data_IF_727691889666
#
_entry.id   IF_727691889666
#
_cell.length_a   1.000
_cell.length_b   1.000
_cell.length_c   1.000
_cell.angle_alpha   90.00
_cell.angle_beta   90.00
_cell.angle_gamma   90.00
#
_symmetry.space_group_name_H-M   'P 1'
#
loop_
_entity.id
_entity.type
_entity.pdbx_description
1 polymer ?
#
# COMPACT_ATOMS: atom_id res chain seq x y z
N UNK A 1 -7.35 29.52 -23.87
CA UNK A 1 -7.08 29.81 -22.73
C UNK A 1 -5.90 28.97 -22.09
N UNK A 2 -4.35 29.62 -21.87
CA UNK A 2 -3.55 29.05 -20.45
C UNK A 2 -4.02 28.97 -19.44
N UNK A 3 -4.35 27.54 -18.91
CA UNK A 3 -4.56 27.16 -17.74
C UNK A 3 -3.68 27.42 -16.44
N UNK A 4 -3.57 28.35 -15.86
CA UNK A 4 -2.87 28.53 -14.98
C UNK A 4 -1.88 27.66 -14.68
N UNK A 5 -1.04 27.33 -14.70
CA UNK A 5 -0.39 25.88 -13.96
C UNK A 5 0.29 26.83 -12.37
N UNK A 6 -0.58 26.95 -11.54
CA UNK A 6 -0.26 26.95 -10.28
C UNK A 6 0.52 25.77 -9.82
N UNK A 7 1.57 26.12 -9.87
CA UNK A 7 2.94 25.08 -9.39
C UNK A 7 2.93 24.85 -7.88
N UNK A 8 1.76 24.03 -7.75
CA UNK A 8 1.18 24.01 -5.99
C UNK A 8 2.26 22.60 -5.62
N UNK A 9 3.09 23.99 -4.82
CA UNK A 9 4.15 23.10 -4.53
C UNK A 9 3.73 21.64 -3.50
N UNK A 10 4.40 20.68 -4.48
CA UNK A 10 3.91 19.19 -3.32
C UNK A 10 4.38 18.89 -2.04
N UNK A 11 3.48 18.47 -1.74
CA UNK A 11 3.26 18.12 -0.05
C UNK A 11 3.33 16.28 -0.08
N UNK A 12 4.64 16.00 0.62
CA UNK A 12 4.38 14.69 0.49
C UNK A 12 4.42 13.87 1.83
N UNK A 13 3.46 13.39 2.38
CA UNK A 13 3.42 11.95 3.27
C UNK A 13 3.77 10.59 3.03
N UNK A 14 4.24 9.93 4.00
CA UNK A 14 4.79 8.82 4.07
C UNK A 14 4.19 7.74 5.18
N UNK A 15 3.57 6.34 4.87
CA UNK A 15 3.79 5.17 5.53
C UNK A 15 4.73 4.11 5.38
N UNK A 16 4.85 3.45 6.57
CA UNK A 16 5.69 1.88 6.19
C UNK A 16 4.58 1.33 6.51
N UNK A 17 3.50 0.60 5.56
CA UNK A 17 3.55 -0.74 6.22
C UNK A 17 4.19 -2.10 6.60
N UNK A 18 3.73 -2.66 7.66
CA UNK A 18 4.57 -3.75 8.36
C UNK A 18 3.72 -4.64 8.99
N UNK A 19 4.42 -6.26 9.12
CA UNK A 19 4.11 -6.92 9.86
C UNK A 19 4.86 -6.71 11.26
N UNK A 20 3.90 -6.78 12.61
CA UNK A 20 4.50 -6.93 13.51
C UNK A 20 6.02 -7.35 14.42
N UNK A 21 6.04 -8.62 14.02
CA UNK A 21 7.42 -9.43 13.79
C UNK A 21 8.94 -8.63 13.38
N UNK A 22 8.14 -7.54 12.12
CA UNK A 22 9.42 -6.54 11.63
C UNK A 22 9.34 -4.82 11.65
N UNK A 23 8.75 -4.84 12.89
CA UNK A 23 8.68 -3.24 13.43
C UNK A 23 9.60 -2.30 13.35
N UNK A 24 10.92 -3.10 13.72
CA UNK A 24 12.39 -2.72 14.16
C UNK A 24 12.71 -2.32 12.84
N UNK A 25 12.34 -2.92 11.80
CA UNK A 25 12.90 -3.22 10.46
C UNK A 25 11.87 -1.99 9.56
N UNK A 26 10.60 -1.79 9.79
CA UNK A 26 10.12 -0.63 9.29
C UNK A 26 10.26 0.44 10.13
N UNK A 27 10.60 0.67 11.26
CA UNK A 27 10.66 1.75 12.01
C UNK A 27 12.01 2.46 11.52
N UNK A 28 13.10 1.54 11.40
CA UNK A 28 14.68 2.09 10.18
C UNK A 28 14.63 2.74 9.30
N UNK A 29 13.37 1.63 8.31
CA UNK A 29 13.07 2.38 7.60
C UNK A 29 12.14 3.60 7.32
N UNK A 30 11.36 4.06 8.09
CA UNK A 30 10.92 5.34 8.49
C UNK A 30 11.85 6.33 8.89
N UNK A 31 12.88 6.07 9.85
CA UNK A 31 13.94 7.11 10.36
C UNK A 31 14.30 7.55 9.02
N UNK A 32 14.87 6.51 7.74
CA UNK A 32 15.48 7.18 7.13
C UNK A 32 14.88 8.35 5.85
N UNK A 33 14.15 8.32 5.96
CA UNK A 33 12.48 9.26 5.47
C UNK A 33 12.46 10.46 5.98
N UNK A 34 12.86 11.21 7.05
CA UNK A 34 12.31 11.79 8.01
C UNK A 34 11.98 12.99 7.40
N UNK A 35 11.63 13.53 6.11
CA UNK A 35 11.27 14.70 5.16
C UNK A 35 9.97 14.66 5.07
N UNK A 36 9.34 13.33 5.26
CA UNK A 36 7.62 13.16 5.01
C UNK A 36 7.44 12.38 5.96
N UNK A 37 7.20 12.97 7.70
CA UNK A 37 6.69 12.82 8.43
C UNK A 37 6.34 11.11 8.65
N UNK A 38 7.39 9.83 8.17
CA UNK A 38 7.59 8.77 8.01
C UNK A 38 6.40 8.27 9.06
N UNK A 39 5.48 7.51 8.94
CA UNK A 39 4.69 6.54 10.21
C UNK A 39 4.89 5.08 9.80
N UNK A 40 4.72 4.12 10.51
CA UNK A 40 5.06 3.03 10.75
C UNK A 40 3.56 2.25 10.68
N UNK A 41 2.76 1.47 10.27
CA UNK A 41 1.80 1.37 10.22
C UNK A 41 2.02 -0.33 10.13
N UNK A 42 1.22 -0.78 11.53
CA UNK A 42 1.46 -2.34 11.56
C UNK A 42 -0.33 -2.99 11.32
N UNK A 43 -0.21 -4.23 11.21
CA UNK A 43 -1.08 -5.02 11.32
C UNK A 43 -1.94 -4.84 12.58
N UNK A 44 -3.08 -4.28 12.13
CA UNK A 44 -3.94 -4.37 13.34
C UNK A 44 -4.93 -5.03 14.22
N UNK A 45 -4.68 -6.35 13.61
CA UNK A 45 -5.48 -8.10 13.81
C UNK A 45 -4.57 -8.75 13.03
N UNK A 46 -3.23 -9.35 13.99
CA UNK A 46 -2.17 -9.96 12.83
C UNK A 46 -2.79 -11.30 13.41
N UNK A 47 -3.69 -11.61 14.21
CA UNK A 47 -3.85 -12.80 15.04
C UNK A 47 -4.76 -13.27 14.02
N UNK A 48 -5.45 -12.70 13.06
CA UNK A 48 -6.85 -12.81 12.55
C UNK A 48 -6.36 -13.49 10.89
N UNK A 49 -5.01 -14.01 11.01
CA UNK A 49 -4.38 -14.72 9.75
C UNK A 49 -3.82 -13.53 9.07
N UNK A 50 -3.80 -13.64 7.56
CA UNK A 50 -2.96 -12.96 6.59
C UNK A 50 -3.81 -11.24 6.69
N UNK A 51 -3.02 -10.72 6.54
CA UNK A 51 -3.64 -8.98 6.82
C UNK A 51 -2.92 -8.36 6.05
N UNK A 52 -2.08 -8.44 5.15
CA UNK A 52 -1.17 -7.44 4.24
C UNK A 52 -2.89 -6.47 3.52
N UNK A 53 -3.72 -6.95 2.95
CA UNK A 53 -4.26 -6.17 2.32
C UNK A 53 -5.04 -5.22 3.09
N UNK A 54 -5.81 -5.54 4.50
CA UNK A 54 -5.59 -5.04 5.85
C UNK A 54 -4.69 -3.86 6.48
N UNK A 55 -3.56 -4.13 6.63
CA UNK A 55 -2.21 -3.42 6.87
C UNK A 55 -2.56 -2.07 5.68
N UNK A 56 -2.43 -2.91 4.34
CA UNK A 56 -2.32 -1.60 3.42
C UNK A 56 -3.70 -0.19 3.65
N UNK A 57 -4.72 -0.86 3.32
CA UNK A 57 -5.95 -0.13 3.77
C UNK A 57 -5.52 1.01 5.18
N UNK A 58 -4.80 0.61 6.11
CA UNK A 58 -4.69 1.38 7.30
C UNK A 58 -3.39 2.87 6.99
N UNK A 59 -2.62 1.82 5.87
CA UNK A 59 -1.26 2.50 5.93
C UNK A 59 -1.65 3.99 4.51
N UNK A 60 -2.61 3.48 3.80
CA UNK A 60 -3.18 4.78 3.15
C UNK A 60 -4.28 5.23 3.72
N UNK A 61 -4.99 5.44 4.91
CA UNK A 61 -6.02 5.89 5.66
C UNK A 61 -5.06 7.03 6.48
N UNK A 62 -3.39 6.75 6.56
CA UNK A 62 -2.77 7.19 7.45
C UNK A 62 -2.40 8.73 6.88
N UNK A 63 -2.89 9.08 5.50
CA UNK A 63 -2.27 10.32 4.87
C UNK A 63 -2.36 11.17 5.66
N UNK A 64 -1.37 12.18 5.99
CA UNK A 64 -1.15 13.32 6.72
C UNK A 64 -2.32 14.61 6.13
N UNK A 65 -2.97 15.00 7.44
CA UNK A 65 -3.58 16.40 6.51
C UNK A 65 -2.87 17.50 6.09
N UNK A 66 -3.04 17.85 4.75
CA UNK A 66 -2.63 19.27 4.15
C UNK A 66 -1.80 18.63 3.12
N UNK A 67 -1.57 16.72 2.87
CA UNK A 67 -0.73 16.10 2.11
C UNK A 67 -1.44 16.14 0.50
N UNK A 68 -0.34 16.51 -0.79
CA UNK A 68 -1.16 15.83 -1.65
C UNK A 68 -1.01 14.84 -2.58
N UNK A 69 0.14 14.46 -2.17
CA UNK A 69 0.76 13.14 -2.31
C UNK A 69 0.87 12.02 -0.87
N UNK A 70 0.60 10.90 -0.96
CA UNK A 70 0.68 10.01 -0.28
C UNK A 70 1.47 8.62 -0.63
N UNK A 71 2.65 7.99 -0.50
CA UNK A 71 3.80 7.50 -0.21
C UNK A 71 3.60 5.95 0.97
N UNK A 72 3.27 5.01 0.38
CA UNK A 72 2.95 3.69 1.39
C UNK A 72 4.38 2.72 0.32
N UNK A 73 5.02 2.06 1.77
CA UNK A 73 6.38 1.34 1.48
C UNK A 73 6.41 -0.11 2.20
N UNK A 74 6.10 -1.01 1.87
CA UNK A 74 6.59 -1.91 2.38
C UNK A 74 7.89 -2.05 3.37
N UNK A 75 7.92 -3.12 4.40
CA UNK A 75 9.04 -2.97 5.48
C UNK A 75 10.35 -3.65 5.00
N UNK A 76 10.54 -4.30 3.77
CA UNK A 76 11.36 -5.01 3.06
C UNK A 76 12.21 -4.11 1.85
N UNK A 77 11.65 -2.81 1.98
CA UNK A 77 12.12 -1.99 0.74
C UNK A 77 13.40 -1.49 0.88
N UNK A 78 14.32 -1.16 0.13
CA UNK A 78 15.61 -0.32 0.47
C UNK A 78 15.54 0.69 -0.30
N UNK A 79 15.70 1.83 -0.25
CA UNK A 79 15.46 2.81 -0.94
C UNK A 79 16.50 3.50 -1.54
N UNK A 80 16.41 3.69 -2.89
CA UNK A 80 17.86 4.37 -3.62
C UNK A 80 18.41 5.56 -3.23
N UNK A 81 19.87 5.69 -3.44
CA UNK A 81 20.30 7.32 -2.51
C UNK A 81 18.98 8.04 -3.74
N UNK A 82 18.86 9.29 -2.24
CA UNK A 82 18.51 10.42 -2.76
C UNK A 82 16.97 9.89 -2.96
N UNK A 83 16.75 8.83 -3.04
CA UNK A 83 14.47 8.62 -3.25
C UNK A 83 13.85 9.43 -2.85
N UNK A 84 14.35 10.26 -1.66
CA UNK A 84 12.51 10.98 -1.24
C UNK A 84 12.91 12.61 -2.03
N UNK A 85 14.12 12.96 -3.01
CA UNK A 85 14.07 14.13 -3.57
C UNK A 85 14.24 13.31 -5.26
N UNK A 86 14.10 11.85 -5.57
CA UNK A 86 13.44 11.51 -6.72
C UNK A 86 11.95 11.24 -6.82
N UNK A 87 11.40 10.69 -5.44
CA UNK A 87 10.11 10.87 -5.20
C UNK A 87 9.46 12.41 -5.51
N UNK A 88 9.54 13.25 -4.88
CA UNK A 88 9.69 14.93 -4.94
C UNK A 88 9.78 15.24 -6.55
N UNK A 89 10.60 15.03 -7.11
CA UNK A 89 10.93 14.93 -8.84
C UNK A 89 9.57 14.15 -9.53
N UNK A 90 9.12 13.38 -9.25
CA UNK A 90 8.52 12.08 -9.96
C UNK A 90 6.92 12.85 -9.74
N UNK A 91 6.80 13.37 -8.38
CA UNK A 91 5.37 14.23 -8.06
C UNK A 91 5.14 15.54 -8.98
N UNK A 92 6.22 15.87 -9.22
CA UNK A 92 5.96 17.07 -9.78
C UNK A 92 6.19 17.00 -11.20
N UNK A 93 6.26 16.09 -11.94
CA UNK A 93 6.75 15.58 -12.99
C UNK A 93 4.69 14.92 -13.40
N UNK A 94 4.89 14.17 -12.57
CA UNK A 94 3.65 13.57 -12.81
C UNK A 94 2.43 13.29 -11.73
N UNK A 95 1.99 15.04 -11.44
CA UNK A 95 1.46 15.00 -10.66
C UNK A 95 -0.33 14.29 -10.33
N UNK A 96 -1.18 14.05 -11.19
CA UNK A 96 -2.08 13.34 -10.79
C UNK A 96 -2.22 11.71 -11.42
N UNK A 97 -0.86 11.22 -11.48
CA UNK A 97 -0.63 10.16 -11.91
C UNK A 97 -0.25 9.02 -10.30
N UNK A 98 -0.38 7.77 -10.45
CA UNK A 98 -0.37 6.59 -9.63
C UNK A 98 0.92 6.31 -9.72
N UNK A 99 2.11 6.21 -9.57
CA UNK A 99 3.57 5.89 -9.52
C UNK A 99 3.49 4.94 -8.90
N UNK A 100 4.19 3.62 -9.41
CA UNK A 100 4.61 2.70 -8.74
C UNK A 100 6.19 2.65 -9.00
N UNK A 101 7.05 2.93 -7.65
CA UNK A 101 8.52 2.81 -7.62
C UNK A 101 9.27 1.88 -7.97
N UNK A 102 8.73 1.11 -7.86
CA UNK A 102 9.62 -0.52 -8.09
C UNK A 102 8.77 -1.22 -9.14
N UNK A 103 9.82 -2.26 -10.17
CA UNK A 103 9.29 -3.13 -11.16
C UNK A 103 10.06 -4.42 -10.63
N UNK A 104 8.98 -5.63 -10.51
CA UNK A 104 10.53 -6.93 -10.51
C UNK A 104 11.19 -7.03 -11.68
N UNK A 105 12.15 -7.52 -11.29
CA UNK A 105 12.96 -8.01 -13.27
C UNK A 105 12.41 -8.74 -13.94
N UNK A 106 11.99 -9.98 -13.29
CA UNK A 106 11.53 -10.68 -13.79
C UNK A 106 10.03 -10.55 -14.26
N UNK A 107 9.62 -9.35 -14.39
CA UNK A 107 8.29 -8.69 -14.69
C UNK A 107 8.16 -8.33 -16.26
N UNK A 108 7.07 -8.15 -16.48
CA UNK A 108 6.35 -7.46 -17.56
C UNK A 108 6.98 -5.70 -17.94
N UNK A 109 6.35 -5.70 -16.43
CA UNK A 109 6.85 -3.89 -15.94
C UNK A 109 8.09 -4.13 -15.77
N UNK A 110 8.96 -5.16 -15.17
CA UNK A 110 10.22 -4.70 -15.34
C UNK A 110 11.06 -4.75 -16.71
N UNK A 111 10.41 -5.68 -17.57
CA UNK A 111 10.97 -5.40 -19.12
C UNK A 111 10.23 -4.01 -19.96
N UNK A 112 9.59 -3.96 -19.87
CA UNK A 112 8.80 -2.75 -20.14
C UNK A 112 9.83 -1.17 -19.72
N UNK A 113 10.18 -0.89 -18.36
CA UNK A 113 11.00 -0.35 -17.44
C UNK A 113 12.30 0.15 -18.36
N UNK A 114 12.75 -1.53 -18.46
CA UNK A 114 14.39 -1.52 -18.96
C UNK A 114 14.23 -1.19 -20.59
N UNK A 115 13.18 -1.61 -21.02
CA UNK A 115 12.94 -1.32 -22.50
C UNK A 115 12.85 0.46 -22.66
N UNK A 116 11.94 1.03 -21.68
CA UNK A 116 11.39 2.47 -21.70
C UNK A 116 13.55 3.25 -21.33
N UNK A 117 13.64 2.83 -20.33
CA UNK A 117 15.08 3.58 -19.93
C UNK A 117 16.05 3.46 -20.70
N UNK A 118 16.60 2.47 -21.55
CA UNK A 118 17.07 2.14 -22.99
C UNK A 118 16.93 3.19 -24.01
N UNK A 119 16.10 3.80 -23.87
CA UNK A 119 15.24 4.94 -24.45
C UNK A 119 15.16 6.24 -24.01
N UNK A 120 15.65 6.42 -23.09
CA UNK A 120 16.16 7.18 -22.34
C UNK A 120 15.26 7.92 -21.48
N UNK A 121 13.75 7.51 -21.48
CA UNK A 121 12.69 7.63 -20.74
C UNK A 121 12.50 7.49 -19.15
N UNK A 122 12.14 8.32 -18.81
CA UNK A 122 12.24 8.35 -17.17
C UNK A 122 10.95 7.19 -16.34
N UNK A 123 9.92 6.97 -17.37
CA UNK A 123 8.25 6.81 -17.24
C UNK A 123 8.45 5.79 -17.89
N UNK A 124 7.51 4.49 -17.88
CA UNK A 124 6.70 3.68 -18.40
C UNK A 124 5.31 3.61 -18.01
N UNK A 125 4.17 3.48 -18.77
CA UNK A 125 2.74 2.79 -18.38
C UNK A 125 2.92 1.59 -17.84
N UNK A 126 2.65 1.27 -17.09
CA UNK A 126 2.16 -0.06 -16.76
C UNK A 126 1.79 -1.44 -17.67
N UNK A 127 2.17 -2.11 -17.29
CA UNK A 127 1.76 -3.27 -18.57
C UNK A 127 0.04 -3.67 -18.24
N UNK A 128 -0.45 -3.59 -19.38
CA UNK A 128 -2.03 -4.26 -18.98
C UNK A 128 -2.66 -5.86 -18.48
N UNK A 129 -3.25 -5.25 -17.73
CA UNK A 129 -3.31 -7.43 -17.19
C UNK A 129 -2.54 -8.19 -16.49
N UNK A 130 -1.11 -7.14 -16.02
CA UNK A 130 0.22 -7.34 -15.15
C UNK A 130 -0.43 -6.70 -13.53
N UNK A 131 -0.15 -7.53 -12.31
CA UNK A 131 -0.55 -6.75 -11.41
C UNK A 131 0.56 -6.11 -10.95
N UNK A 132 -0.07 -5.01 -10.18
CA UNK A 132 0.68 -3.92 -9.52
C UNK A 132 1.82 -3.76 -8.60
N UNK A 133 3.10 -3.70 -8.90
CA UNK A 133 3.74 -3.71 -7.64
C UNK A 133 3.99 -2.53 -6.60
N UNK A 134 3.32 -3.29 -5.09
CA UNK A 134 3.00 -2.35 -4.52
C UNK A 134 4.05 -2.11 -3.13
N UNK A 135 5.46 -2.60 -3.25
CA UNK A 135 6.43 -2.30 -2.74
C UNK A 135 6.62 -0.83 -2.11
N UNK A 136 6.71 -0.03 -2.89
CA UNK A 136 6.48 1.25 -2.81
C UNK A 136 5.67 1.99 -4.12
N UNK A 137 4.58 2.78 -3.71
CA UNK A 137 3.62 3.37 -4.53
C UNK A 137 3.19 4.78 -3.69
N UNK A 138 2.95 5.79 -5.11
CA UNK A 138 2.43 6.77 -4.58
C UNK A 138 1.33 7.10 -5.32
N UNK A 139 0.18 7.91 -4.36
CA UNK A 139 -0.94 8.28 -4.92
C UNK A 139 -1.17 9.54 -4.66
N UNK A 140 -1.78 10.40 -5.45
CA UNK A 140 -2.28 11.33 -5.22
C UNK A 140 -3.89 11.47 -4.26
N UNK A 141 -3.48 12.33 -2.91
CA UNK A 141 -4.22 11.97 -1.66
C UNK A 141 -5.64 12.36 -2.22
N UNK A 142 -6.21 12.99 -3.25
CA UNK A 142 -7.72 12.83 -3.85
C UNK A 142 -7.70 11.88 -4.55
N UNK A 143 -6.79 11.11 -4.95
CA UNK A 143 -6.96 9.52 -5.50
C UNK A 143 -7.90 8.61 -4.19
N UNK A 144 -6.90 8.83 -3.49
CA UNK A 144 -7.42 7.89 -2.33
C UNK A 144 -8.75 8.68 -1.14
N UNK A 145 -8.84 9.97 -1.45
CA UNK A 145 -10.18 10.03 -0.98
C UNK A 145 -12.10 9.61 -1.41
N UNK A 146 -11.43 9.88 -3.10
CA UNK A 146 -12.46 9.42 -4.04
C UNK A 146 -12.93 7.70 -3.81
N UNK A 147 -11.61 7.32 -3.97
CA UNK A 147 -11.74 6.02 -4.18
C UNK A 147 -12.25 4.46 -2.51
N UNK A 148 -11.75 5.38 -1.67
CA UNK A 148 -12.27 4.79 -0.62
C UNK A 148 -13.09 5.02 0.95
N UNK A 149 -13.61 6.34 0.39
CA UNK A 149 -15.23 6.74 1.27
C UNK A 149 -15.89 5.35 1.18
N UNK A 150 -16.22 4.84 0.18
CA UNK A 150 -17.05 3.74 0.27
C UNK A 150 -17.28 2.76 1.06
N UNK A 151 -15.70 2.57 1.14
CA UNK A 151 -15.58 0.99 2.15
C UNK A 151 -15.22 0.92 3.25
N UNK A 152 -15.59 2.53 4.08
CA UNK A 152 -15.84 2.62 5.68
C UNK A 152 -17.13 1.87 6.56
N UNK A 153 -17.83 1.79 5.32
CA UNK A 153 -19.39 1.28 5.98
C UNK A 153 -19.63 0.23 6.08
N UNK A 154 -19.11 -0.79 5.61
CA UNK A 154 -19.14 -2.32 5.57
C UNK A 154 -18.05 -3.06 5.92
N UNK A 155 -17.99 -3.68 7.29
CA UNK A 155 -17.55 -4.63 7.70
C UNK A 155 -18.90 -5.30 9.07
N UNK A 156 -19.76 -5.86 8.77
CA UNK A 156 -20.21 -6.51 9.90
C UNK A 156 -19.14 -7.37 10.69
N UNK A 157 -19.29 -7.15 11.83
CA UNK A 157 -18.28 -8.41 12.87
C UNK A 157 -18.42 -9.62 12.44
N UNK A 158 -16.97 -10.55 11.83
CA UNK A 158 -17.75 -11.80 12.07
C UNK A 158 -18.67 -12.61 12.77
N UNK A 159 -19.66 -12.62 12.75
CA UNK A 159 -20.69 -13.94 13.96
C UNK A 159 -19.73 -15.16 13.68
N UNK A 160 -19.08 -15.28 14.82
CA UNK A 160 -18.77 -16.73 15.36
C UNK A 160 -19.81 -17.74 15.61
N UNK A 161 -20.06 -18.69 14.55
CA UNK A 161 -20.89 -19.65 14.81
C UNK A 161 -20.10 -20.73 15.04
N UNK A 162 -20.48 -21.28 16.45
CA UNK A 162 -19.41 -22.17 17.34
C UNK A 162 -19.97 -23.60 16.32
N UNK A 163 -19.81 -24.61 15.54
CA UNK A 163 -20.45 -25.78 15.67
C UNK A 163 -20.46 -26.63 16.87
N UNK A 164 -21.84 -26.68 16.94
CA UNK A 164 -22.56 -27.74 18.10
C UNK A 164 -21.72 -29.33 17.88
N UNK A 165 -21.29 -29.34 18.55
CA UNK A 165 -20.18 -30.92 18.51
C UNK A 165 -21.96 -31.98 19.42
N UNK A 166 -22.11 -32.68 17.73
CA UNK A 166 -22.94 -34.07 18.19
C UNK A 166 -22.41 -35.06 19.39
N UNK A 167 -23.34 -34.81 20.94
CA UNK A 167 -23.06 -35.65 21.74
C UNK A 167 -23.61 -36.65 21.86
N UNK A 168 -22.37 -37.70 21.96
CA UNK A 168 -22.62 -39.54 21.93
C UNK A 168 -23.46 -39.80 22.70
N UNK A 169 -24.85 -40.45 22.76
CA UNK A 169 -25.19 -41.46 23.62
C UNK A 169 -25.55 -42.59 22.97
N UNK A 170 -24.97 -43.59 23.30
CA UNK A 170 -24.87 -44.84 23.56
C UNK A 170 -26.18 -45.66 24.45
N UNK A 171 -26.78 -46.41 24.23
CA UNK A 171 -27.63 -46.38 25.17
C UNK A 171 -29.05 -47.67 24.89
N UNK A 172 -28.96 -49.00 24.80
CA UNK A 172 -29.60 -49.93 25.09
C UNK A 172 -31.55 -49.89 24.59
N UNK A 173 -31.99 -51.33 24.12
CA UNK A 173 -32.78 -52.28 24.17
C UNK A 173 -33.64 -51.83 22.79
N UNK A 174 -34.27 -52.79 22.61
CA UNK A 174 -34.62 -54.36 22.32
C UNK A 174 -35.43 -54.93 21.47
N UNK A 175 -35.86 -56.33 21.17
CA UNK A 175 -36.90 -56.69 20.60
C UNK A 175 -37.44 -56.90 19.15
N UNK A 176 -37.37 -58.33 19.38
CA UNK A 176 -37.88 -59.38 17.99
C UNK A 176 -37.12 -58.87 16.68
#
# INVERSE_FOLDING_TARGET
MPTESVTSTAVISAAVMAHPRRAAEAARLAASLPAWGTRVVVDPSPEAGPGALRTARAAWAAVAPGATHHVVLQDDVVPCREFAAQVAHAVRELPDTPLALYANWNSWNGAATRAAALQGASWVPAVPGEWTPSLALVLPARTWTRCWLPYRRTSPAPTRTTPSSPANSAGAGGGC
#
